data_IF_675075549314
#
_entry.id   IF_675075549314
#
_cell.length_a   1.000
_cell.length_b   1.000
_cell.length_c   1.000
_cell.angle_alpha   90.00
_cell.angle_beta   90.00
_cell.angle_gamma   90.00
#
_symmetry.space_group_name_H-M   'P 1'
#
loop_
_entity.id
_entity.type
_entity.pdbx_description
1 polymer ?
#
# COMPACT_ATOMS: atom_id res chain seq x y z
N UNK A 1 -0.79 -12.56 -14.48
CA UNK A 1 -2.09 -11.67 -14.20
C UNK A 1 -2.39 -10.31 -14.82
N UNK A 2 -2.79 -10.47 -15.95
CA UNK A 2 -2.90 -8.88 -16.48
C UNK A 2 -4.53 -8.65 -16.40
N UNK A 3 -4.80 -7.59 -15.95
CA UNK A 3 -6.26 -7.19 -15.86
C UNK A 3 -7.17 -7.79 -14.78
N UNK A 4 -6.72 -8.08 -13.87
CA UNK A 4 -7.19 -8.64 -12.18
C UNK A 4 -8.47 -7.14 -11.49
N UNK A 5 -9.02 -7.31 -11.01
CA UNK A 5 -9.73 -5.88 -9.75
C UNK A 5 -8.54 -5.73 -9.22
N UNK A 6 -8.62 -4.37 -8.51
CA UNK A 6 -7.89 -3.51 -7.36
C UNK A 6 -7.96 -4.52 -6.10
N UNK A 7 -8.99 -4.68 -5.72
CA UNK A 7 -9.76 -5.99 -4.71
C UNK A 7 -9.07 -7.65 -4.80
N UNK A 8 -8.75 -7.91 -6.37
CA UNK A 8 -8.42 -9.21 -6.20
C UNK A 8 -7.46 -9.44 -5.02
N UNK A 9 -6.06 -8.85 -4.79
CA UNK A 9 -5.50 -9.67 -3.22
C UNK A 9 -6.24 -9.87 -2.04
N UNK A 10 -7.16 -9.23 -1.83
CA UNK A 10 -8.51 -9.42 -0.75
C UNK A 10 -9.61 -10.71 -1.17
N UNK A 11 -9.76 -11.21 -2.20
CA UNK A 11 -10.44 -11.97 -2.96
C UNK A 11 -10.63 -13.45 -2.51
N UNK A 12 -11.75 -14.10 -2.23
CA UNK A 12 -11.34 -15.53 -2.62
C UNK A 12 -10.28 -16.30 -3.41
N UNK A 13 -11.24 -15.74 -4.38
CA UNK A 13 -9.99 -16.55 -5.46
C UNK A 13 -8.51 -16.37 -5.41
N UNK A 14 -7.72 -15.45 -5.21
CA UNK A 14 -6.29 -14.89 -5.08
C UNK A 14 -6.41 -16.00 -3.51
N UNK A 15 -7.21 -16.49 -2.84
CA UNK A 15 -6.78 -17.51 -1.26
C UNK A 15 -6.89 -18.78 -2.32
N UNK A 16 -7.35 -18.63 -2.98
CA UNK A 16 -7.51 -20.73 -3.73
C UNK A 16 -6.12 -20.93 -4.13
N UNK A 17 -6.01 -19.71 -4.92
CA UNK A 17 -4.59 -20.09 -6.16
C UNK A 17 -3.23 -20.10 -4.62
N UNK A 18 -3.51 -19.28 -3.61
CA UNK A 18 -2.36 -19.59 -2.87
C UNK A 18 -2.30 -20.78 -2.14
N UNK A 19 -3.56 -21.06 -1.62
CA UNK A 19 -3.67 -22.77 -1.33
C UNK A 19 -3.15 -23.84 -1.87
N UNK A 20 -3.64 -23.77 -3.60
CA UNK A 20 -2.89 -24.45 -4.43
C UNK A 20 -1.33 -24.29 -4.61
N UNK A 21 -1.03 -22.96 -4.93
CA UNK A 21 0.11 -22.98 -4.95
C UNK A 21 1.68 -23.96 -3.56
N UNK A 22 0.96 -23.31 -2.48
CA UNK A 22 0.71 -23.92 -1.37
C UNK A 22 0.59 -25.61 -1.00
N UNK A 23 0.13 -26.08 -1.61
CA UNK A 23 -0.07 -27.58 -1.60
C UNK A 23 1.19 -28.27 -2.52
N UNK A 24 0.99 -27.11 -3.73
CA UNK A 24 1.77 -27.77 -5.14
C UNK A 24 3.46 -28.18 -4.38
N UNK A 25 3.58 -26.72 -3.84
CA UNK A 25 4.82 -26.39 -3.15
C UNK A 25 5.20 -28.05 -1.84
N UNK A 26 4.51 -28.19 -1.07
CA UNK A 26 4.19 -29.12 -0.05
C UNK A 26 4.53 -30.18 -0.74
N UNK A 27 3.48 -31.13 -2.02
CA UNK A 27 3.22 -32.19 -2.55
C UNK A 27 4.33 -32.20 -3.22
N UNK A 28 5.05 -31.31 -3.97
CA UNK A 28 6.19 -31.26 -5.05
C UNK A 28 7.39 -30.92 -4.44
N UNK A 29 8.11 -30.91 -3.26
CA UNK A 29 9.21 -30.20 -2.81
C UNK A 29 10.39 -30.19 -3.69
N UNK A 30 10.51 -31.41 -4.67
CA UNK A 30 11.81 -31.30 -5.60
C UNK A 30 11.63 -31.07 -6.29
N UNK A 31 10.90 -29.77 -7.13
CA UNK A 31 10.41 -28.71 -8.01
C UNK A 31 9.92 -27.54 -8.29
N UNK A 32 11.19 -26.73 -7.72
CA UNK A 32 11.56 -25.48 -6.94
C UNK A 32 10.88 -24.70 -8.22
N UNK A 33 10.47 -24.84 -9.32
CA UNK A 33 10.46 -23.91 -10.51
C UNK A 33 9.22 -23.34 -10.14
N UNK A 34 8.11 -23.48 -9.18
CA UNK A 34 7.16 -22.64 -8.36
C UNK A 34 7.96 -21.41 -8.54
N UNK A 35 8.49 -21.39 -7.06
CA UNK A 35 9.35 -20.36 -6.29
C UNK A 35 9.91 -19.59 -7.41
N UNK A 36 10.64 -20.22 -8.12
CA UNK A 36 11.74 -19.28 -9.52
C UNK A 36 10.91 -18.60 -10.08
N UNK A 37 9.46 -19.09 -10.70
CA UNK A 37 8.31 -18.37 -11.61
C UNK A 37 8.01 -16.98 -10.54
N UNK A 38 7.01 -17.57 -9.52
CA UNK A 38 7.33 -16.51 -8.85
C UNK A 38 7.42 -15.29 -8.28
N UNK A 39 9.42 -15.53 -8.37
CA UNK A 39 10.18 -14.54 -8.20
C UNK A 39 10.81 -13.52 -9.27
N UNK A 40 10.69 -14.30 -10.10
CA UNK A 40 10.80 -13.96 -11.33
C UNK A 40 9.90 -13.05 -11.77
N UNK A 41 9.12 -13.47 -11.82
CA UNK A 41 7.52 -12.39 -12.43
C UNK A 41 7.49 -11.18 -11.59
N UNK A 42 7.62 -11.71 -10.48
CA UNK A 42 7.79 -10.71 -9.07
C UNK A 42 8.81 -9.35 -9.10
N UNK A 43 9.58 -9.85 -9.93
CA UNK A 43 10.83 -8.62 -10.23
C UNK A 43 10.94 -8.23 -11.99
N UNK A 44 9.87 -8.76 -12.39
CA UNK A 44 9.34 -8.47 -14.05
C UNK A 44 8.63 -7.14 -13.50
N UNK A 45 7.57 -7.43 -12.88
CA UNK A 45 6.62 -6.50 -12.48
C UNK A 45 7.03 -4.85 -11.43
N UNK A 46 8.20 -5.93 -10.60
CA UNK A 46 8.56 -4.42 -9.78
C UNK A 46 9.59 -3.65 -10.61
N UNK A 47 10.46 -4.11 -11.60
CA UNK A 47 10.96 -3.35 -12.81
C UNK A 47 10.12 -2.77 -13.84
N UNK A 48 8.96 -3.00 -13.92
CA UNK A 48 7.68 -2.33 -14.67
C UNK A 48 7.48 -0.88 -13.85
N UNK A 49 7.56 -1.16 -12.32
CA UNK A 49 7.03 -0.16 -11.50
C UNK A 49 8.13 0.90 -10.84
N UNK A 50 9.46 0.86 -11.97
CA UNK A 50 10.92 1.26 -10.85
C UNK A 50 10.39 2.85 -11.11
N UNK A 51 10.01 3.44 -12.02
CA UNK A 51 9.57 4.68 -11.78
C UNK A 51 9.25 5.04 -10.91
N UNK A 52 8.10 4.76 -10.34
CA UNK A 52 7.25 4.90 -9.21
C UNK A 52 7.83 5.36 -7.64
N UNK A 53 9.02 4.29 -8.06
CA UNK A 53 9.78 4.58 -6.45
C UNK A 53 11.19 5.24 -6.63
N UNK A 54 11.99 5.04 -7.67
CA UNK A 54 12.91 5.75 -8.35
C UNK A 54 13.07 7.17 -8.64
N UNK A 55 12.35 7.63 -9.24
CA UNK A 55 12.12 9.25 -9.53
C UNK A 55 11.24 9.90 -8.54
N UNK A 56 11.25 9.65 -7.22
CA UNK A 56 10.33 10.58 -6.37
C UNK A 56 10.76 11.91 -6.10
N UNK A 57 10.40 13.26 -6.50
CA UNK A 57 10.25 13.93 -6.10
C UNK A 57 9.86 14.60 -4.73
N UNK A 58 8.71 13.98 -4.56
CA UNK A 58 8.08 14.06 -2.89
C UNK A 58 7.20 15.12 -2.93
N UNK A 59 6.69 15.68 -4.44
CA UNK A 59 5.74 16.89 -4.14
C UNK A 59 4.39 16.57 -4.34
N UNK A 60 3.89 15.03 -4.03
CA UNK A 60 2.85 14.82 -4.11
C UNK A 60 2.83 13.57 -3.83
N UNK A 61 1.38 12.98 -4.39
CA UNK A 61 0.82 11.84 -4.39
C UNK A 61 0.55 10.73 -5.65
N UNK A 62 1.70 10.31 -6.33
CA UNK A 62 1.38 9.89 -7.35
C UNK A 62 0.40 9.11 -7.87
N UNK A 63 -0.38 8.62 -7.04
CA UNK A 63 -1.49 8.12 -7.24
C UNK A 63 -2.85 8.33 -7.44
N UNK A 64 -3.07 10.27 -6.76
CA UNK A 64 -3.58 10.81 -7.27
C UNK A 64 -3.07 11.57 -8.59
N UNK A 65 -1.83 11.86 -8.73
CA UNK A 65 -1.50 12.52 -10.41
C UNK A 65 -2.04 11.41 -11.32
N UNK A 66 -1.99 10.38 -11.18
CA UNK A 66 -2.75 8.98 -11.96
C UNK A 66 -3.59 9.15 -12.52
N UNK A 67 -4.88 9.44 -11.14
CA UNK A 67 -6.39 9.57 -11.39
C UNK A 67 -6.41 10.43 -11.61
N UNK A 68 -6.23 11.70 -11.46
CA UNK A 68 -6.60 13.06 -12.03
C UNK A 68 -6.27 13.22 -13.18
N UNK A 69 -5.28 12.49 -13.77
CA UNK A 69 -5.18 12.13 -15.46
C UNK A 69 -5.93 11.55 -16.21
N UNK A 70 -6.36 10.28 -15.58
CA UNK A 70 -7.43 9.57 -16.05
C UNK A 70 -8.75 10.18 -15.69
N UNK A 71 -9.20 10.86 -15.11
CA UNK A 71 -10.35 11.28 -14.88
C UNK A 71 -10.55 12.02 -15.98
N UNK A 72 -8.89 13.06 -16.56
CA UNK A 72 -9.00 14.12 -17.57
C UNK A 72 -9.32 13.65 -19.12
N UNK A 73 -8.45 12.15 -19.26
CA UNK A 73 -8.91 11.64 -20.67
C UNK A 73 -10.41 11.44 -20.70
N UNK A 74 -10.21 12.08 -22.23
CA UNK A 74 -11.56 11.39 -23.04
C UNK A 74 -12.31 10.23 -23.14
N UNK A 75 -13.29 10.03 -22.71
CA UNK A 75 -13.76 8.67 -23.00
C UNK A 75 -13.74 8.03 -24.30
N UNK A 76 -13.91 6.88 -24.76
CA UNK A 76 -13.72 6.79 -26.56
C UNK A 76 -14.67 7.08 -26.82
N UNK A 77 -15.86 6.75 -25.96
CA UNK A 77 -17.52 6.87 -26.37
C UNK A 77 -17.97 8.05 -26.10
N UNK A 78 -17.22 9.18 -25.18
CA UNK A 78 -18.31 10.24 -25.03
C UNK A 78 -17.00 11.29 -24.63
N UNK A 79 -17.29 12.86 -25.28
CA UNK A 79 -16.58 13.90 -24.52
C UNK A 79 -16.64 14.49 -22.96
N UNK A 80 -17.08 13.00 -22.35
CA UNK A 80 -17.48 13.22 -20.76
C UNK A 80 -16.61 12.75 -20.10
N UNK A 81 -16.19 13.71 -19.07
CA UNK A 81 -15.04 13.14 -18.06
C UNK A 81 -15.09 11.80 -17.64
N UNK A 82 -14.45 11.16 -17.52
CA UNK A 82 -14.83 9.79 -16.90
C UNK A 82 -14.99 9.82 -15.52
N UNK A 83 -15.77 9.25 -14.91
CA UNK A 83 -15.35 9.40 -13.38
C UNK A 83 -14.58 8.95 -12.98
N UNK A 84 -13.90 9.46 -11.70
CA UNK A 84 -12.65 8.29 -10.93
C UNK A 84 -12.90 7.36 -10.37
N UNK A 85 -13.99 6.71 -10.39
CA UNK A 85 -14.47 5.44 -9.66
C UNK A 85 -14.36 4.64 -10.98
N UNK A 86 -14.52 5.14 -12.15
CA UNK A 86 -14.57 4.45 -13.32
C UNK A 86 -13.27 3.70 -13.89
N UNK A 87 -12.59 5.07 -13.58
CA UNK A 87 -11.23 5.31 -13.90
C UNK A 87 -10.47 4.11 -13.18
N UNK A 88 -10.70 3.68 -11.99
CA UNK A 88 -10.30 3.01 -10.58
C UNK A 88 -10.21 1.58 -11.55
N UNK A 89 -11.46 1.46 -12.06
CA UNK A 89 -11.62 0.19 -12.80
C UNK A 89 -11.03 -0.71 -13.96
N UNK A 90 -10.41 0.38 -14.47
CA UNK A 90 -9.85 0.42 -15.68
C UNK A 90 -7.93 0.32 -15.71
N UNK A 91 -7.60 -0.84 -16.25
CA UNK A 91 -6.19 -1.15 -15.60
C UNK A 91 -5.30 -0.03 -17.02
N UNK A 92 -5.97 -0.02 -17.95
CA UNK A 92 -5.64 1.00 -19.02
C UNK A 92 -5.00 2.47 -18.63
N UNK A 93 -6.14 3.06 -17.80
CA UNK A 93 -6.09 4.32 -17.59
C UNK A 93 -5.57 4.14 -15.72
N UNK A 94 -5.61 3.59 -15.21
CA UNK A 94 -4.55 3.48 -13.59
C UNK A 94 -3.58 2.47 -13.69
N UNK A 95 -2.93 2.21 -14.37
CA UNK A 95 -1.67 1.52 -14.52
C UNK A 95 -0.70 0.89 -13.47
N UNK A 96 -0.19 2.02 -12.52
CA UNK A 96 0.45 2.15 -11.15
C UNK A 96 -0.51 1.51 -10.47
N UNK A 97 -2.00 1.70 -9.94
CA UNK A 97 -2.54 0.95 -9.01
C UNK A 97 -2.88 -0.42 -9.37
N UNK A 98 -2.90 -0.74 -10.53
CA UNK A 98 -3.60 -2.14 -10.88
C UNK A 98 -1.98 -3.04 -10.97
N UNK A 99 -0.64 -2.17 -11.05
CA UNK A 99 0.42 -3.06 -11.05
C UNK A 99 0.87 -3.19 -9.54
N UNK A 100 0.49 -2.35 -8.74
CA UNK A 100 0.25 -2.41 -7.36
C UNK A 100 -0.56 -3.58 -6.62
N UNK A 101 -1.55 -3.48 -6.90
CA UNK A 101 -2.65 -5.01 -6.79
C UNK A 101 -2.20 -6.04 -7.10
N UNK A 102 -1.48 -6.33 -8.69
CA UNK A 102 -0.67 -7.48 -8.75
C UNK A 102 0.34 -7.63 -8.01
N UNK A 103 1.41 -6.75 -7.90
CA UNK A 103 2.30 -6.74 -6.25
C UNK A 103 1.87 -7.36 -5.14
N UNK A 104 0.32 -7.13 -4.58
CA UNK A 104 -0.02 -7.32 -3.41
C UNK A 104 -0.45 -8.61 -3.91
N UNK A 105 -1.23 -8.98 -4.91
CA UNK A 105 -1.30 -10.61 -4.64
C UNK A 105 -0.25 -11.51 -4.87
N UNK A 106 0.95 -11.30 -5.34
CA UNK A 106 2.42 -11.85 -5.46
C UNK A 106 3.12 -12.05 -3.60
N UNK A 107 3.02 -11.17 -3.32
CA UNK A 107 3.46 -11.04 -1.53
C UNK A 107 2.40 -12.00 -1.46
N UNK A 108 1.17 -11.41 -0.74
CA UNK A 108 -0.23 -12.88 -0.46
C UNK A 108 -0.06 -13.98 -0.94
N UNK A 109 0.89 -14.37 -1.71
CA UNK A 109 0.92 -15.55 -1.94
C UNK A 109 2.33 -16.30 -1.61
N UNK A 110 3.38 -15.17 -1.55
CA UNK A 110 4.64 -15.41 -0.88
C UNK A 110 4.51 -15.55 0.65
N UNK A 111 3.95 -14.71 1.56
CA UNK A 111 3.04 -14.88 2.50
C UNK A 111 2.51 -16.26 3.00
N UNK A 112 1.72 -16.44 1.99
CA UNK A 112 1.27 -17.80 2.19
C UNK A 112 2.16 -19.01 1.89
N UNK A 113 3.29 -19.43 1.15
CA UNK A 113 4.56 -20.11 1.28
C UNK A 113 5.16 -19.86 2.52
N UNK A 114 5.62 -18.65 2.68
CA UNK A 114 6.65 -18.05 3.97
C UNK A 114 6.49 -19.01 5.61
N UNK A 115 4.54 -19.26 5.57
CA UNK A 115 3.74 -19.96 6.75
C UNK A 115 4.58 -21.41 6.64
N UNK A 116 4.19 -21.91 5.64
CA UNK A 116 4.93 -23.76 5.57
C UNK A 116 5.82 -23.78 6.83
N UNK A 117 5.77 -24.90 7.70
CA UNK A 117 6.26 -25.10 8.83
C UNK A 117 7.14 -25.99 8.61
N UNK A 118 7.49 -26.67 7.12
CA UNK A 118 8.06 -27.94 6.75
C UNK A 118 9.62 -27.21 6.82
N UNK A 119 10.75 -27.77 7.58
CA UNK A 119 12.01 -27.74 7.29
C UNK A 119 12.65 -27.41 5.75
N UNK A 120 12.24 -28.50 4.87
CA UNK A 120 13.18 -28.80 4.13
C UNK A 120 12.54 -27.62 3.03
N UNK A 121 10.94 -27.25 3.14
CA UNK A 121 10.08 -26.10 2.09
C UNK A 121 11.03 -24.78 2.54
N UNK A 122 10.85 -24.19 3.86
CA UNK A 122 12.27 -23.51 4.61
C UNK A 122 13.10 -22.82 3.89
N UNK A 123 14.19 -24.18 3.96
CA UNK A 123 15.35 -24.37 3.29
C UNK A 123 15.68 -23.65 2.07
N UNK A 124 14.52 -24.50 1.44
CA UNK A 124 14.61 -23.74 -0.25
C UNK A 124 14.43 -22.40 -0.24
N UNK A 125 12.90 -21.79 0.33
CA UNK A 125 12.65 -20.71 0.42
C UNK A 125 13.49 -19.55 0.36
N UNK A 126 14.47 -19.70 1.77
CA UNK A 126 15.45 -19.19 1.83
C UNK A 126 16.71 -18.88 1.43
N UNK A 127 16.72 -20.17 0.49
CA UNK A 127 17.78 -20.16 -0.33
C UNK A 127 17.40 -19.36 -1.62
N UNK A 128 15.91 -19.61 -2.16
CA UNK A 128 15.74 -18.41 -3.06
C UNK A 128 15.57 -16.74 -2.99
N UNK A 129 15.32 -16.17 -1.60
CA UNK A 129 15.66 -15.32 -1.21
C UNK A 129 17.11 -14.68 -1.19
N UNK A 130 17.34 -15.71 -1.00
CA UNK A 130 19.04 -15.22 -0.56
C UNK A 130 19.92 -15.37 -1.57
N UNK A 131 19.07 -15.92 -3.02
CA UNK A 131 20.02 -16.10 -4.41
C UNK A 131 19.47 -14.39 -4.65
N UNK A 132 20.49 -14.15 -6.18
CA UNK A 132 20.51 -12.66 -6.55
C UNK A 132 19.08 -11.91 -7.04
N UNK A 133 17.96 -12.52 -7.95
CA UNK A 133 17.28 -12.35 -8.09
C UNK A 133 16.18 -12.18 -6.29
N UNK A 134 16.55 -13.07 -5.70
CA UNK A 134 15.36 -12.38 -4.63
C UNK A 134 15.84 -11.43 -4.00
N UNK A 135 17.50 -11.32 -3.64
CA UNK A 135 18.19 -10.38 -2.76
C UNK A 135 17.63 -8.34 -3.71
N UNK A 136 17.61 -8.64 -5.24
CA UNK A 136 17.29 -7.65 -5.97
C UNK A 136 15.55 -7.37 -5.32
N UNK A 137 15.05 -8.20 -5.68
CA UNK A 137 13.79 -8.23 -5.22
C UNK A 137 13.29 -7.58 -4.01
N UNK A 138 13.76 -8.07 -2.95
CA UNK A 138 13.82 -7.05 -1.77
C UNK A 138 14.49 -5.58 -1.62
N UNK A 139 15.71 -5.66 -2.35
CA UNK A 139 15.74 -4.00 -2.22
C UNK A 139 14.59 -3.14 -3.34
N UNK A 140 14.18 -3.90 -4.46
CA UNK A 140 13.12 -2.86 -5.16
C UNK A 140 11.63 -3.27 -3.97
N UNK A 141 11.29 -3.93 -3.42
CA UNK A 141 10.55 -4.00 -2.35
C UNK A 141 10.63 -3.44 -1.06
N UNK A 142 12.14 -3.06 -0.89
CA UNK A 142 12.11 -1.72 0.17
C UNK A 142 11.94 -0.63 -0.62
N UNK A 143 12.20 -0.01 -1.98
CA UNK A 143 12.22 1.05 -2.10
C UNK A 143 10.17 1.57 -2.60
N UNK A 144 10.02 0.32 -3.06
CA UNK A 144 8.48 0.40 -2.76
C UNK A 144 7.72 0.70 -1.38
N UNK A 145 8.57 -0.10 -0.46
CA UNK A 145 7.57 -0.15 0.91
C UNK A 145 8.09 2.15 1.50
N UNK A 146 8.96 2.11 1.52
CA UNK A 146 9.08 3.24 1.72
C UNK A 146 8.07 4.76 0.74
N UNK A 147 8.13 3.92 -0.69
CA UNK A 147 7.04 5.02 -1.55
C UNK A 147 5.71 4.57 -1.29
N UNK A 148 5.06 3.86 -0.39
CA UNK A 148 3.75 3.41 0.23
C UNK A 148 3.30 4.12 1.11
N UNK A 149 4.66 4.30 2.29
CA UNK A 149 4.10 4.95 3.88
C UNK A 149 4.18 6.11 3.16
N UNK A 150 4.86 7.05 2.35
CA UNK A 150 4.35 8.36 1.84
C UNK A 150 3.49 8.48 1.09
N UNK A 151 2.92 7.27 0.12
CA UNK A 151 1.49 7.69 -0.64
C UNK A 151 0.23 7.52 0.47
N UNK A 152 0.51 6.54 1.41
CA UNK A 152 -0.10 6.75 2.57
C UNK A 152 -0.52 7.40 3.42
N UNK A 153 0.50 8.16 3.72
CA UNK A 153 0.47 9.93 4.67
C UNK A 153 -0.05 10.70 4.09
N UNK A 154 0.23 11.02 2.77
CA UNK A 154 -0.36 12.09 1.95
C UNK A 154 -2.08 11.71 1.67
N UNK A 155 -2.53 10.53 1.06
CA UNK A 155 -3.68 9.87 0.94
C UNK A 155 -4.47 10.22 2.50
N UNK A 156 -3.92 9.73 3.46
CA UNK A 156 -4.65 10.08 4.77
C UNK A 156 -4.70 11.72 5.22
N UNK A 157 -3.87 12.40 5.20
CA UNK A 157 -3.81 13.79 5.12
C UNK A 157 -4.71 14.52 4.54
N UNK A 158 -5.19 13.64 3.11
CA UNK A 158 -6.39 14.76 2.42
C UNK A 158 -8.03 13.87 2.84
N UNK A 159 -7.86 12.95 3.17
CA UNK A 159 -8.87 12.32 4.09
C UNK A 159 -9.36 13.17 5.33
N UNK A 160 -8.13 13.89 6.17
CA UNK A 160 -8.38 14.60 7.51
C UNK A 160 -9.10 15.83 6.92
N UNK A 161 -9.89 16.32 7.97
CA UNK A 161 -10.57 17.72 7.98
C UNK A 161 -9.84 19.14 8.94
N UNK A 162 -8.81 18.67 9.26
CA UNK A 162 -7.40 19.45 9.63
C UNK A 162 -7.32 20.49 8.34
N UNK A 163 -8.34 21.17 7.86
CA UNK A 163 -7.44 22.41 6.95
C UNK A 163 -6.55 23.02 7.26
N UNK A 164 -5.34 23.07 8.63
CA UNK A 164 -4.48 23.48 8.61
C UNK A 164 -3.40 22.91 7.95
N UNK A 165 -3.19 21.93 7.04
CA UNK A 165 -2.79 21.67 5.79
C UNK A 165 -2.49 22.23 4.56
N UNK A 166 -3.74 23.30 4.55
CA UNK A 166 -4.31 23.90 2.84
C UNK A 166 -3.09 25.17 2.44
N UNK A 167 -1.88 24.93 3.47
CA UNK A 167 -0.65 25.53 2.82
C UNK A 167 0.36 24.82 1.73
N UNK A 168 -0.70 23.13 1.63
CA UNK A 168 0.10 21.98 1.42
C UNK A 168 0.07 22.00 -0.57
N UNK A 169 1.13 22.63 -0.90
CA UNK A 169 1.06 22.99 -2.65
C UNK A 169 0.91 21.73 -2.82
N UNK A 170 1.13 20.30 -2.58
CA UNK A 170 1.42 19.49 -3.21
C UNK A 170 -0.36 18.72 -3.95
N UNK A 171 -0.51 18.23 -5.36
CA UNK A 171 -1.23 18.09 -6.27
C UNK A 171 -2.08 18.90 -6.06
N UNK A 172 -2.35 20.50 -5.14
CA UNK A 172 -3.53 21.57 -5.76
C UNK A 172 -4.20 21.39 -7.43
N UNK A 173 -3.41 21.25 -8.09
CA UNK A 173 -4.41 21.38 -9.68
C UNK A 173 -4.88 19.98 -9.61
N UNK A 174 -4.60 19.03 -9.86
CA UNK A 174 -4.88 17.12 -9.62
C UNK A 174 -6.46 17.24 -8.47
N UNK A 175 -5.89 18.02 -7.77
CA UNK A 175 -7.38 17.84 -6.59
C UNK A 175 -8.22 18.89 -7.05
N UNK A 176 -7.77 19.96 -7.65
CA UNK A 176 -8.91 20.86 -7.94
C UNK A 176 -9.55 20.41 -9.55
N UNK A 177 -9.06 19.83 -10.47
CA UNK A 177 -9.40 18.34 -11.36
C UNK A 177 -10.32 17.54 -10.80
N UNK A 178 -10.13 16.68 -9.69
CA UNK A 178 -11.03 15.39 -9.02
C UNK A 178 -11.89 16.30 -8.32
N UNK A 179 -11.88 17.33 -7.64
CA UNK A 179 -13.02 17.76 -7.32
C UNK A 179 -13.26 19.56 -7.12
N UNK A 180 -13.91 19.74 -8.52
CA UNK A 180 -14.06 21.17 -8.83
C UNK A 180 -15.09 22.04 -8.06
N UNK A 181 -15.79 21.03 -7.22
CA UNK A 181 -16.37 22.36 -6.45
C UNK A 181 -16.03 22.88 -5.32
N UNK A 182 -14.62 22.09 -5.00
CA UNK A 182 -13.65 22.91 -3.94
C UNK A 182 -13.71 24.44 -4.28
N UNK A 183 -13.04 25.06 -5.33
CA UNK A 183 -13.19 26.37 -5.70
C UNK A 183 -14.04 27.42 -5.11
N UNK A 184 -15.45 27.06 -4.78
CA UNK A 184 -16.74 28.09 -4.67
C UNK A 184 -16.91 27.58 -3.19
N UNK A 185 -16.09 26.68 -2.38
CA UNK A 185 -16.01 26.40 -0.91
C UNK A 185 -14.88 27.18 -0.57
N UNK A 186 -13.78 27.36 -0.62
CA UNK A 186 -12.57 27.92 0.00
C UNK A 186 -12.49 29.56 0.03
N UNK A 187 -13.48 30.12 -1.04
CA UNK A 187 -13.61 31.42 -0.98
C UNK A 187 -14.03 31.74 -0.20
N UNK A 188 -15.12 31.05 0.81
CA UNK A 188 -15.80 31.50 1.40
C UNK A 188 -15.31 31.10 3.13
N UNK A 189 -14.91 30.27 3.33
CA UNK A 189 -14.80 29.46 4.61
C UNK A 189 -13.62 29.28 4.93
N UNK A 190 -12.97 30.57 5.78
CA UNK A 190 -11.71 30.53 6.93
C UNK A 190 -12.50 29.50 8.53
N UNK A 191 -11.69 29.35 9.11
CA UNK A 191 -11.59 27.68 9.59
C UNK A 191 -12.70 27.17 10.54
N UNK A 192 -13.68 26.52 10.28
CA UNK A 192 -14.67 25.35 11.08
C UNK A 192 -13.81 24.26 11.39
N UNK A 193 -12.98 24.16 12.09
CA UNK A 193 -12.34 22.89 13.12
C UNK A 193 -13.23 22.65 13.74
N UNK A 194 -13.84 21.23 13.56
CA UNK A 194 -14.56 19.73 14.44
C UNK A 194 -15.54 19.31 14.04
N UNK A 195 -14.68 18.25 12.73
CA UNK A 195 -15.44 16.97 12.19
C UNK A 195 -13.85 15.83 12.39
N UNK A 196 -13.69 15.76 13.64
CA UNK A 196 -12.50 15.05 13.60
C UNK A 196 -13.18 13.77 14.23
N UNK A 197 -14.28 12.57 14.32
CA UNK A 197 -15.26 11.54 14.99
C UNK A 197 -15.59 10.73 14.28
N UNK A 198 -15.36 10.54 12.95
CA UNK A 198 -15.39 9.05 11.78
C UNK A 198 -14.71 8.39 11.43
N UNK A 199 -13.20 8.65 11.17
CA UNK A 199 -12.07 7.78 10.43
C UNK A 199 -11.34 6.98 11.39
N UNK A 200 -11.54 7.09 12.52
CA UNK A 200 -10.91 5.39 13.74
C UNK A 200 -11.52 4.67 13.05
N UNK A 201 -12.54 4.47 12.71
CA UNK A 201 -13.24 3.19 12.26
C UNK A 201 -13.35 2.17 11.26
N UNK A 202 -12.08 2.80 10.40
CA UNK A 202 -11.79 1.96 9.32
C UNK A 202 -10.30 0.99 9.18
N UNK A 203 -10.09 0.68 10.49
CA UNK A 203 -8.82 -0.28 10.93
C UNK A 203 -9.85 -1.44 11.52
N UNK A 204 -11.21 -1.66 11.79
CA UNK A 204 -12.00 -2.71 12.42
C UNK A 204 -12.84 -2.86 11.78
N UNK A 205 -13.17 -3.33 11.25
CA UNK A 205 -15.18 -3.98 11.27
C UNK A 205 -16.15 -3.64 10.73
N UNK A 206 -17.20 -4.15 9.91
CA UNK A 206 -18.33 -3.81 9.31
C UNK A 206 -19.48 -3.31 9.84
N UNK A 207 -19.89 -2.27 9.46
CA UNK A 207 -21.08 -1.73 9.13
C UNK A 207 -21.76 -0.94 8.72
N UNK A 208 -22.46 -1.01 7.48
CA UNK A 208 -23.21 -0.14 6.65
C UNK A 208 -23.72 0.82 7.35
N UNK A 209 -23.73 2.36 7.27
CA UNK A 209 -24.80 3.28 7.26
C UNK A 209 -24.53 3.82 5.93
N UNK A 210 -26.04 3.76 5.32
CA UNK A 210 -26.58 4.21 4.66
C UNK A 210 -27.68 5.31 5.12
N UNK A 211 -27.03 6.71 5.01
CA UNK A 211 -27.99 7.95 5.15
C UNK A 211 -29.00 7.96 3.98
N UNK A 212 -29.75 7.50 3.99
CA UNK A 212 -30.97 7.72 3.21
C UNK A 212 -30.85 9.50 2.75
N UNK A 213 -30.21 10.59 1.60
CA UNK A 213 -30.74 11.35 1.52
C UNK A 213 -31.93 12.13 0.97
N UNK A 214 -33.25 10.88 0.67
CA UNK A 214 -34.88 11.41 0.10
C UNK A 214 -35.68 12.15 1.46
N UNK A 215 -35.05 13.11 2.69
CA UNK A 215 -36.75 12.77 3.07
C UNK A 215 -35.86 14.13 4.21
N UNK A 216 -35.04 15.46 3.37
CA UNK A 216 -35.01 16.71 3.86
C UNK A 216 -35.49 17.43 2.79
N UNK A 217 -36.35 17.49 1.56
CA UNK A 217 -36.70 18.46 1.16
C UNK A 217 -38.13 19.07 1.78
N UNK A 218 -37.77 19.74 2.66
CA UNK A 218 -38.83 20.92 2.97
C UNK A 218 -38.14 21.98 4.21
N UNK A 219 -38.67 23.34 3.92
CA UNK A 219 -38.12 24.05 5.06
C UNK A 219 -36.59 25.06 4.62
N UNK A 220 -37.14 26.50 5.17
CA UNK A 220 -36.15 27.38 4.73
C UNK A 220 -34.63 27.07 5.42
N UNK A 221 -33.73 26.43 5.36
CA UNK A 221 -32.70 26.03 5.77
C UNK A 221 -31.74 27.54 5.52
N UNK A 222 -30.89 27.80 6.90
CA UNK A 222 -30.33 28.83 6.90
C UNK A 222 -28.59 28.28 5.85
N UNK A 223 -28.37 29.44 5.33
CA UNK A 223 -27.37 29.40 4.27
C UNK A 223 -25.77 28.66 4.90
N UNK A 224 -25.83 28.90 6.55
CA UNK A 224 -24.82 28.13 7.32
C UNK A 224 -25.22 26.95 6.67
N UNK A 225 -26.67 26.30 7.21
CA UNK A 225 -26.69 25.15 7.26
C UNK A 225 -26.24 24.36 5.58
N UNK A 226 -26.54 24.91 4.89
CA UNK A 226 -26.87 24.23 3.28
C UNK A 226 -25.08 24.53 3.25
N UNK A 227 -24.32 25.07 3.84
CA UNK A 227 -22.87 25.41 3.20
C UNK A 227 -22.02 24.03 4.39
N UNK A 228 -22.56 23.71 5.21
CA UNK A 228 -22.05 22.81 6.56
C UNK A 228 -22.63 20.96 5.70
N UNK A 229 -23.89 20.78 5.15
CA UNK A 229 -24.51 19.79 4.48
C UNK A 229 -23.76 19.61 3.24
N UNK A 230 -23.16 21.28 2.31
CA UNK A 230 -22.04 21.19 0.99
C UNK A 230 -20.84 20.44 1.30
N UNK A 231 -20.23 21.08 2.22
CA UNK A 231 -18.97 20.88 2.66
C UNK A 231 -18.56 19.21 3.22
N UNK A 232 -19.96 18.52 3.71
CA UNK A 232 -20.48 17.22 5.10
C UNK A 232 -19.82 16.52 2.94
N UNK A 233 -21.01 16.92 2.39
CA UNK A 233 -21.16 15.75 0.90
C UNK A 233 -20.02 15.81 0.29
N UNK A 234 -19.14 17.14 -0.07
CA UNK A 234 -17.79 17.46 -0.82
C UNK A 234 -16.69 16.32 0.11
N UNK A 235 -16.60 16.76 1.65
CA UNK A 235 -15.75 15.45 2.07
C UNK A 235 -16.21 14.21 2.02
N UNK A 236 -17.50 13.63 2.10
CA UNK A 236 -17.55 12.16 1.51
C UNK A 236 -18.13 11.94 0.32
N UNK A 237 -17.58 12.76 -1.00
CA UNK A 237 -17.21 12.35 -1.99
C UNK A 237 -15.51 11.91 -1.92
N UNK A 238 -15.04 13.24 -1.81
CA UNK A 238 -13.09 12.97 -1.63
C UNK A 238 -13.09 11.53 -1.12
N UNK A 239 -13.48 11.19 -0.10
CA UNK A 239 -13.32 10.00 0.82
C UNK A 239 -13.57 9.10 -0.22
N UNK A 240 -14.54 8.80 -0.50
CA UNK A 240 -15.47 7.69 -1.12
C UNK A 240 -14.05 7.47 -3.00
N UNK A 241 -13.51 8.70 -3.29
CA UNK A 241 -12.58 8.83 -4.07
C UNK A 241 -10.95 7.58 -3.97
N UNK A 242 -11.08 8.49 -2.48
CA UNK A 242 -9.61 8.34 -2.24
C UNK A 242 -9.36 6.87 -1.59
N UNK A 243 -10.66 6.55 -1.01
CA UNK A 243 -10.71 5.49 -0.09
C UNK A 243 -9.89 4.03 -0.91
N UNK A 244 -10.27 3.76 -2.17
CA UNK A 244 -9.30 2.46 -2.83
C UNK A 244 -7.80 2.82 -2.71
N UNK A 245 -7.46 4.27 -3.27
CA UNK A 245 -6.35 4.35 -3.21
C UNK A 245 -5.52 4.18 -1.90
N UNK A 246 -5.81 4.57 -1.12
CA UNK A 246 -5.51 4.08 0.35
C UNK A 246 -5.30 2.63 0.63
N UNK A 247 -6.66 2.13 0.31
CA UNK A 247 -7.19 0.32 0.77
C UNK A 247 -5.93 -0.08 0.12
N UNK A 248 -5.36 -0.03 -1.12
CA UNK A 248 -4.46 -0.85 -1.93
C UNK A 248 -2.63 -0.22 -1.30
N UNK A 249 -2.55 1.21 -1.12
CA UNK A 249 -0.96 1.44 -0.67
C UNK A 249 -1.40 0.43 0.92
N UNK A 250 -2.23 0.82 1.95
CA UNK A 250 -1.85 0.84 3.27
C UNK A 250 -1.95 -0.96 3.27
N UNK A 251 -2.90 -1.63 2.91
CA UNK A 251 -3.13 -3.51 2.77
C UNK A 251 -1.70 -3.88 2.24
N UNK A 252 -1.05 -3.20 1.02
CA UNK A 252 -0.04 -4.11 0.51
C UNK A 252 1.22 -3.57 1.51
N UNK A 253 1.25 -2.05 2.04
CA UNK A 253 2.19 -1.77 3.26
C UNK A 253 2.44 -3.15 4.15
N UNK A 254 1.28 -3.57 4.74
CA UNK A 254 1.02 -4.32 5.77
C UNK A 254 1.56 -5.09 5.45
N UNK A 255 1.42 -5.86 4.28
CA UNK A 255 1.47 -7.22 3.69
C UNK A 255 2.88 -7.24 3.20
N UNK A 256 3.65 -6.36 3.29
CA UNK A 256 4.98 -6.16 3.17
C UNK A 256 5.89 -6.48 4.70
N UNK A 257 5.32 -5.65 5.80
CA UNK A 257 5.91 -5.82 7.09
C UNK A 257 5.63 -7.32 7.31
N UNK A 258 4.34 -8.40 7.06
CA UNK A 258 4.11 -9.11 7.21
C UNK A 258 5.25 -10.46 6.67
N UNK A 259 5.30 -10.41 5.41
CA UNK A 259 6.16 -10.83 4.36
C UNK A 259 8.27 -10.35 4.88
N UNK A 260 8.57 -9.47 5.47
CA UNK A 260 9.68 -9.51 6.12
C UNK A 260 9.67 -9.89 7.32
N UNK A 261 8.98 -9.44 8.07
CA UNK A 261 8.86 -10.09 9.08
C UNK A 261 9.36 -12.12 9.81
N UNK A 262 7.74 -12.68 8.41
CA UNK A 262 8.25 -14.08 7.90
C UNK A 262 9.55 -14.61 7.82
N UNK A 263 10.14 -14.00 7.13
CA UNK A 263 11.39 -13.76 6.47
C UNK A 263 12.72 -13.96 7.26
N UNK A 264 12.52 -12.23 8.37
CA UNK A 264 13.45 -12.92 9.71
C UNK A 264 13.35 -13.62 10.56
N UNK A 265 12.27 -14.30 10.57
CA UNK A 265 11.87 -15.85 11.67
C UNK A 265 12.46 -16.56 10.86
N UNK A 266 12.44 -16.49 8.89
CA UNK A 266 12.76 -18.19 8.37
C UNK A 266 14.40 -18.27 8.87
N UNK A 267 15.20 -16.78 8.92
CA UNK A 267 16.90 -16.73 8.68
C UNK A 267 17.11 -17.18 9.88
N UNK A 268 16.19 -17.13 11.35
CA UNK A 268 16.53 -16.99 12.86
C UNK A 268 15.81 -18.15 13.53
N UNK A 269 14.98 -18.97 12.94
CA UNK A 269 14.64 -21.07 13.20
C UNK A 269 15.70 -21.51 13.31
N UNK A 270 16.55 -22.53 13.96
CA UNK A 270 17.30 -22.98 14.04
C UNK A 270 16.48 -24.49 14.01
N UNK A 271 17.10 -25.54 13.16
CA UNK A 271 16.42 -26.56 12.48
C UNK A 271 16.03 -27.60 13.86
N UNK A 272 15.85 -27.15 14.94
CA UNK A 272 16.31 -27.72 16.30
C UNK A 272 14.27 -27.92 16.70
N UNK A 273 13.26 -28.02 15.97
CA UNK A 273 11.93 -28.71 16.89
C UNK A 273 12.26 -30.36 16.37
N UNK A 274 13.24 -31.06 16.45
CA UNK A 274 13.50 -32.72 16.66
C UNK A 274 13.17 -32.50 18.17
N UNK A 275 12.00 -32.90 18.42
CA UNK A 275 11.13 -33.96 19.16
C UNK A 275 12.48 -34.94 20.32
N UNK A 276 12.03 -34.16 21.71
CA UNK A 276 12.61 -34.92 23.21
C UNK A 276 13.61 -36.22 22.80
N UNK A 277 14.86 -35.39 22.44
CA UNK A 277 16.05 -36.22 22.22
C UNK A 277 16.55 -35.82 23.92
N UNK A 278 16.29 -36.40 25.05
CA UNK A 278 17.17 -35.63 26.30
C UNK A 278 18.84 -35.58 26.56
N UNK A 279 19.22 -35.96 25.50
CA UNK A 279 20.83 -36.33 25.53
C UNK A 279 21.66 -35.90 25.13
N UNK A 280 21.37 -35.04 24.00
CA UNK A 280 22.19 -34.54 22.56
C UNK A 280 22.60 -33.13 23.17
N UNK A 281 23.76 -32.27 23.60
CA UNK A 281 24.37 -31.64 23.41
C UNK A 281 23.84 -30.39 22.41
N UNK A 282 23.32 -29.20 22.82
CA UNK A 282 22.91 -28.40 21.43
C UNK A 282 24.24 -28.23 20.60
N UNK A 283 23.74 -27.99 19.29
CA UNK A 283 25.05 -27.92 18.64
C UNK A 283 24.60 -26.35 18.11
N UNK A 284 25.72 -25.54 17.56
CA UNK A 284 25.50 -24.26 17.57
C UNK A 284 25.10 -23.75 16.54
N UNK A 285 23.81 -23.47 16.26
CA UNK A 285 23.34 -22.73 15.17
C UNK A 285 24.06 -21.74 13.96
N UNK A 286 24.82 -22.85 12.84
CA UNK A 286 25.34 -21.62 12.22
C UNK A 286 24.10 -20.82 11.21
N UNK A 287 23.91 -19.41 10.86
CA UNK A 287 22.87 -19.69 9.69
C UNK A 287 23.74 -19.81 8.49
N UNK A 288 23.22 -20.15 7.29
CA UNK A 288 23.20 -20.59 6.10
C UNK A 288 23.81 -19.58 5.19
N UNK A 289 24.47 -19.40 4.15
CA UNK A 289 25.19 -17.94 3.44
C UNK A 289 23.81 -17.10 3.18
N UNK A 290 23.09 -17.65 2.18
CA UNK A 290 22.00 -17.48 1.80
C UNK A 290 20.95 -16.35 3.08
N UNK A 291 20.67 -17.53 4.39
CA UNK A 291 19.60 -16.63 5.97
C UNK A 291 20.49 -15.81 5.75
N UNK A 292 22.31 -15.15 6.03
CA UNK A 292 22.97 -14.14 6.26
C UNK A 292 22.66 -13.06 5.15
N UNK A 293 22.70 -13.64 3.93
CA UNK A 293 22.62 -12.36 3.14
C UNK A 293 21.16 -11.96 2.77
N UNK A 294 20.01 -12.50 3.13
CA UNK A 294 18.35 -12.14 3.54
C UNK A 294 18.19 -11.06 4.74
N UNK A 295 18.82 -11.45 6.18
CA UNK A 295 18.87 -11.19 7.23
C UNK A 295 19.97 -9.40 6.73
N UNK A 296 20.98 -9.36 6.10
CA UNK A 296 21.69 -8.47 6.09
C UNK A 296 21.00 -7.39 4.93
N UNK A 297 19.99 -7.63 4.31
CA UNK A 297 19.43 -7.04 3.25
C UNK A 297 18.24 -5.94 3.89
N UNK A 298 17.37 -7.49 4.67
CA UNK A 298 16.44 -6.68 5.84
C UNK A 298 16.65 -5.55 6.65
N UNK A 299 18.28 -5.82 7.31
CA UNK A 299 19.01 -4.92 7.86
C UNK A 299 19.28 -3.51 7.07
N UNK A 300 19.48 -3.66 6.24
CA UNK A 300 18.96 -2.56 4.83
C UNK A 300 18.43 -1.72 4.90
N UNK A 301 17.22 -2.67 4.64
CA UNK A 301 15.53 -1.88 5.06
C UNK A 301 15.20 -1.44 6.03
N UNK A 302 15.11 -1.92 7.31
CA UNK A 302 15.63 -1.00 8.64
C UNK A 302 16.28 0.24 8.37
N UNK A 303 17.40 0.51 7.94
CA UNK A 303 18.38 1.41 7.81
C UNK A 303 18.18 2.40 6.97
N UNK A 304 16.99 1.89 5.88
CA UNK A 304 16.92 2.79 4.90
C UNK A 304 15.63 3.98 5.42
N UNK A 305 14.39 2.88 6.16
CA UNK A 305 13.54 3.78 6.62
C UNK A 305 13.96 4.79 7.80
N UNK A 306 15.06 4.06 8.82
CA UNK A 306 15.18 5.12 9.60
C UNK A 306 16.10 6.39 9.17
N UNK A 307 17.00 6.07 8.30
CA UNK A 307 17.96 7.47 7.57
C UNK A 307 16.92 7.87 6.75
N UNK A 308 15.52 7.81 6.60
CA UNK A 308 14.60 8.53 5.34
C UNK A 308 14.73 10.37 5.58
N UNK A 309 15.43 10.43 4.42
CA UNK A 309 15.20 12.29 4.76
C UNK A 309 14.73 12.33 3.62
N UNK A 310 13.47 13.24 3.85
CA UNK A 310 13.46 14.63 2.99
C UNK A 310 13.83 15.15 1.74
N UNK A 311 14.17 15.24 0.45
CA UNK A 311 14.96 16.14 0.17
C UNK A 311 14.57 17.83 0.49
N UNK A 312 15.76 18.12 0.13
CA UNK A 312 15.79 20.06 1.19
C UNK A 312 15.11 20.82 0.17
N UNK A 313 14.40 20.68 -1.20
CA UNK A 313 13.67 21.04 -2.50
C UNK A 313 11.83 21.21 -2.05
N UNK A 314 11.66 20.65 -0.63
CA UNK A 314 10.76 20.46 -0.74
C UNK A 314 9.61 21.58 0.29
N UNK A 315 8.86 21.88 -0.53
CA UNK A 315 8.04 23.40 0.44
C UNK A 315 7.55 23.10 1.43
N UNK A 316 7.92 22.16 2.73
CA UNK A 316 7.05 22.12 3.63
C UNK A 316 8.00 22.45 4.62
N UNK A 317 6.78 22.95 5.87
CA UNK A 317 7.51 23.74 7.54
C UNK A 317 8.23 22.27 7.95
N UNK A 318 8.76 22.85 9.06
CA UNK A 318 9.57 21.91 9.76
C UNK A 318 8.99 21.14 10.55
N UNK A 319 7.87 21.58 11.44
CA UNK A 319 6.36 20.76 12.04
C UNK A 319 6.09 19.48 10.86
N UNK A 320 5.77 19.94 9.78
CA UNK A 320 5.55 19.10 8.79
C UNK A 320 6.57 17.78 8.48
N UNK A 321 7.88 17.68 8.46
CA UNK A 321 8.76 17.15 7.85
C UNK A 321 9.22 16.39 9.33
N UNK A 322 8.83 16.97 10.92
CA UNK A 322 9.03 16.14 11.84
C UNK A 322 7.72 14.99 11.99
N UNK A 323 6.41 15.34 11.47
CA UNK A 323 5.51 14.53 11.58
C UNK A 323 6.21 13.28 10.71
N UNK A 324 6.54 13.91 9.44
CA UNK A 324 6.70 12.26 8.38
C UNK A 324 7.57 12.06 8.36
N UNK A 325 8.83 12.02 9.12
CA UNK A 325 9.65 11.52 10.12
C UNK A 325 9.88 10.62 11.21
N UNK A 326 8.40 11.11 11.66
CA UNK A 326 7.60 9.88 12.93
C UNK A 326 6.96 9.13 12.28
N UNK A 327 6.25 9.32 11.16
CA UNK A 327 5.49 8.62 10.49
C UNK A 327 6.36 7.68 9.93
N UNK A 328 7.28 7.97 8.80
CA UNK A 328 8.42 6.77 8.66
C UNK A 328 9.18 5.91 9.74
N UNK A 329 9.41 6.47 11.12
CA UNK A 329 10.06 5.57 12.09
C UNK A 329 8.72 5.04 12.89
N UNK A 330 7.37 5.54 13.06
CA UNK A 330 6.85 4.58 13.77
C UNK A 330 6.54 3.10 12.18
N UNK A 331 6.05 3.05 11.14
CA UNK A 331 5.88 2.30 9.89
C UNK A 331 6.56 1.23 9.51
N UNK A 332 8.42 1.83 9.69
CA UNK A 332 9.64 1.30 9.94
C UNK A 332 9.53 0.23 10.93
N UNK A 333 9.04 0.37 11.82
CA UNK A 333 9.45 -0.15 13.25
C UNK A 333 8.00 -1.53 13.16
N UNK A 334 6.47 -1.25 12.76
CA UNK A 334 5.91 -1.95 12.90
C UNK A 334 6.33 -3.31 11.87
#
# INVERSE_FOLDING_TARGET
MKNLPIDFPSSQACQCVAALCKSTLTLLVKDNKLIEMIITNLDAILNSLADFYSNRTYDGSLLIEELARAASSPSALSNIPVDPMDAINQSSLTPILHQLSIVHSHISLLISLCKITQNEVRSILISFWGAETGIRVLKNLNKLCLTLIWESSILLSLCSSDTNMMDQQFNKNDLLQLFPMINDLTNTISPLQNVSTQLNDLTTNEMTRTFDIDEIMSMDTSDFTKLKLKVSLNIQQRIKTIKPLLCVSSKLGRALSELYNLLVKQCSTSQLRHARRFNQPPTPYVPTAAAKLVASTLTEVLRDGFLFHLPANINLTESQIEKFRLTFFVCTIG
#
